data_IF_970051712594
#
_entry.id   IF_970051712594
#
_cell.length_a   1.000
_cell.length_b   1.000
_cell.length_c   1.000
_cell.angle_alpha   90.00
_cell.angle_beta   90.00
_cell.angle_gamma   90.00
#
_symmetry.space_group_name_H-M   'P 1'
#
loop_
_entity.id
_entity.type
_entity.pdbx_description
1 polymer ?
#
# COMPACT_ATOMS: atom_id res chain seq x y z
N UNK A 1 18.45 -16.59 -12.56
CA UNK A 1 17.17 -16.71 -13.26
C UNK A 1 16.16 -17.34 -13.19
N UNK A 2 15.06 -17.29 -12.84
CA UNK A 2 13.92 -17.86 -12.12
C UNK A 2 13.75 -18.92 -13.19
N UNK A 3 13.38 -18.52 -14.23
CA UNK A 3 12.92 -19.31 -15.70
C UNK A 3 13.86 -20.59 -15.26
N UNK A 4 14.89 -20.47 -15.58
CA UNK A 4 16.57 -21.45 -15.75
C UNK A 4 16.13 -22.64 -14.35
N UNK A 5 16.33 -21.77 -13.17
CA UNK A 5 16.62 -22.59 -11.50
C UNK A 5 15.33 -22.37 -10.94
N UNK A 6 14.24 -23.39 -11.40
CA UNK A 6 12.46 -23.32 -11.20
C UNK A 6 12.40 -23.51 -9.86
N UNK A 7 13.41 -25.12 -9.24
CA UNK A 7 13.50 -25.58 -7.67
C UNK A 7 13.82 -24.70 -6.61
N UNK A 8 14.97 -23.84 -7.22
CA UNK A 8 15.91 -23.51 -6.33
C UNK A 8 15.31 -21.99 -6.43
N UNK A 9 14.72 -21.45 -7.45
CA UNK A 9 13.78 -19.84 -6.82
C UNK A 9 12.32 -20.01 -6.11
N UNK A 10 12.19 -21.54 -6.12
CA UNK A 10 10.95 -21.84 -5.45
C UNK A 10 11.39 -21.83 -3.83
N UNK A 11 12.55 -22.37 -3.38
CA UNK A 11 12.90 -22.73 -2.21
C UNK A 11 13.52 -21.15 -1.43
N UNK A 12 13.61 -20.12 -2.43
CA UNK A 12 13.66 -18.47 -1.49
C UNK A 12 12.86 -17.76 -1.55
N UNK A 13 11.72 -18.37 -2.39
CA UNK A 13 10.29 -16.73 -1.95
C UNK A 13 8.97 -17.60 -1.52
N UNK A 14 8.44 -16.76 -0.39
CA UNK A 14 7.09 -17.36 -0.12
C UNK A 14 5.89 -16.76 -1.03
N UNK A 15 5.14 -17.40 -1.25
CA UNK A 15 4.29 -17.05 -2.11
C UNK A 15 2.46 -17.03 -1.34
N UNK A 16 1.82 -15.83 -1.24
CA UNK A 16 0.23 -16.06 -0.83
C UNK A 16 -0.40 -15.34 -1.71
N UNK A 17 -1.67 -16.08 -1.79
CA UNK A 17 -2.08 -15.41 -3.30
C UNK A 17 -3.40 -14.86 -2.29
N UNK A 18 -4.11 -14.50 -3.27
CA UNK A 18 -4.78 -13.38 -3.06
C UNK A 18 -6.44 -14.10 -2.50
N UNK A 19 -6.60 -15.61 -3.35
CA UNK A 19 -7.31 -16.65 -3.06
C UNK A 19 -6.60 -17.62 -2.96
N UNK A 20 -6.84 -18.44 -1.71
CA UNK A 20 -6.06 -19.29 -0.92
C UNK A 20 -7.20 -20.86 -0.83
N UNK A 21 -6.86 -21.67 -1.43
CA UNK A 21 -7.34 -22.78 -1.34
C UNK A 21 -6.86 -23.29 -0.03
N UNK A 22 -7.85 -23.90 1.03
CA UNK A 22 -7.60 -24.19 2.25
C UNK A 22 -8.09 -25.79 2.28
N UNK A 23 -7.50 -26.59 3.34
CA UNK A 23 -8.02 -28.10 3.50
C UNK A 23 -8.94 -28.18 4.65
N UNK A 24 -10.13 -27.44 4.74
CA UNK A 24 -11.13 -27.48 5.65
C UNK A 24 -11.37 -28.48 7.04
N UNK A 25 -11.01 -29.34 6.63
CA UNK A 25 -11.05 -30.43 7.79
C UNK A 25 -10.07 -30.48 8.58
N UNK A 26 -8.76 -29.45 8.18
CA UNK A 26 -7.51 -29.52 9.24
C UNK A 26 -7.70 -28.41 10.33
N UNK A 27 -7.03 -28.82 11.54
CA UNK A 27 -6.47 -27.69 12.59
C UNK A 27 -5.89 -27.12 12.48
N UNK A 28 -5.87 -25.25 12.71
CA UNK A 28 -4.27 -25.10 12.16
C UNK A 28 -2.91 -24.94 12.35
N UNK A 29 -2.85 -25.83 13.51
CA UNK A 29 -1.78 -26.79 13.56
C UNK A 29 -1.02 -28.10 13.01
N UNK A 30 -2.40 -28.68 12.66
CA UNK A 30 -2.37 -30.16 11.66
C UNK A 30 -1.68 -29.46 10.13
N UNK A 31 -2.77 -28.27 9.73
CA UNK A 31 -2.22 -27.60 8.71
C UNK A 31 -0.59 -26.93 8.21
N UNK A 32 -0.37 -26.45 9.20
CA UNK A 32 0.77 -26.02 9.55
C UNK A 32 2.33 -27.27 9.30
N UNK A 33 1.48 -28.21 10.27
CA UNK A 33 2.89 -29.17 10.42
C UNK A 33 2.63 -30.04 9.13
N UNK A 34 1.21 -30.36 8.33
CA UNK A 34 1.56 -30.80 7.07
C UNK A 34 2.24 -29.85 6.16
N UNK A 35 2.20 -28.76 5.91
CA UNK A 35 3.31 -27.46 5.09
C UNK A 35 4.93 -27.69 5.69
N UNK A 36 4.95 -27.92 6.19
CA UNK A 36 6.36 -28.03 7.32
C UNK A 36 6.99 -29.53 6.88
N UNK A 37 5.86 -30.20 6.64
CA UNK A 37 6.70 -31.59 6.14
C UNK A 37 7.16 -31.46 5.03
N UNK A 38 6.36 -30.87 4.37
CA UNK A 38 6.63 -30.77 2.72
C UNK A 38 7.48 -30.01 2.57
N UNK A 39 8.14 -29.36 3.25
CA UNK A 39 9.43 -28.75 3.40
C UNK A 39 10.91 -29.05 4.27
N UNK A 40 10.68 -30.27 4.58
CA UNK A 40 11.52 -31.13 5.11
C UNK A 40 11.38 -31.28 6.95
N UNK A 41 10.41 -29.90 7.26
CA UNK A 41 10.53 -29.98 8.92
C UNK A 41 9.55 -30.81 9.51
N UNK A 42 10.17 -32.41 10.29
CA UNK A 42 9.16 -33.11 10.70
C UNK A 42 9.50 -33.47 12.36
N UNK A 43 8.40 -34.16 13.27
CA UNK A 43 8.27 -34.39 14.71
C UNK A 43 8.48 -32.60 15.41
N UNK A 44 9.27 -32.89 16.51
CA UNK A 44 9.94 -32.01 17.40
C UNK A 44 10.09 -30.61 16.54
N UNK A 45 10.85 -30.70 15.49
CA UNK A 45 11.61 -29.68 15.04
C UNK A 45 10.28 -28.92 14.17
N UNK A 46 9.75 -29.27 13.33
CA UNK A 46 8.82 -28.92 12.79
C UNK A 46 7.73 -28.35 13.27
N UNK A 47 7.15 -29.00 14.45
CA UNK A 47 6.62 -27.89 15.81
C UNK A 47 6.58 -27.51 15.90
N UNK A 48 8.27 -27.10 16.46
CA UNK A 48 8.90 -25.72 17.27
C UNK A 48 8.58 -24.68 16.46
N UNK A 49 8.95 -25.18 14.77
CA UNK A 49 8.88 -23.49 13.60
C UNK A 49 7.32 -23.50 13.35
N UNK A 50 6.55 -24.29 13.53
CA UNK A 50 5.45 -23.85 13.57
C UNK A 50 4.60 -23.26 14.41
N UNK A 51 4.80 -23.59 15.58
CA UNK A 51 4.59 -22.79 17.06
C UNK A 51 5.16 -21.32 16.99
N UNK A 52 6.39 -21.23 16.92
CA UNK A 52 7.00 -20.08 16.61
C UNK A 52 6.41 -19.27 15.31
N UNK A 53 6.09 -19.72 14.47
CA UNK A 53 5.52 -18.74 12.61
C UNK A 53 4.05 -18.73 13.57
N UNK A 54 3.51 -19.30 14.35
CA UNK A 54 1.80 -18.81 14.44
C UNK A 54 1.76 -17.75 15.79
N UNK A 55 2.54 -17.97 16.40
CA UNK A 55 3.26 -16.75 17.24
C UNK A 55 3.51 -15.47 16.87
N UNK A 56 3.95 -15.39 15.95
CA UNK A 56 4.94 -14.44 15.29
C UNK A 56 3.90 -13.33 13.50
N UNK A 57 2.44 -14.65 13.36
CA UNK A 57 1.23 -14.15 13.24
C UNK A 57 0.22 -14.26 13.99
N UNK A 58 0.28 -14.40 15.22
CA UNK A 58 -0.96 -14.00 16.26
C UNK A 58 -1.90 -14.61 15.81
N UNK A 59 -1.67 -16.56 16.19
CA UNK A 59 -2.18 -17.30 15.45
C UNK A 59 -2.54 -18.49 16.55
N UNK A 60 -1.64 -17.49 17.40
CA UNK A 60 -1.38 -19.48 18.71
C UNK A 60 -2.32 -19.55 19.44
N UNK A 61 -2.93 -18.86 19.74
CA UNK A 61 -4.67 -19.25 20.62
C UNK A 61 -5.65 -19.80 19.66
N UNK A 62 -5.38 -20.01 18.20
CA UNK A 62 -6.33 -20.46 17.18
C UNK A 62 -5.52 -22.04 17.03
N UNK A 63 -4.47 -22.52 17.47
CA UNK A 63 -3.88 -23.80 17.12
C UNK A 63 -4.63 -24.90 16.86
N UNK A 64 -5.45 -24.82 17.52
CA UNK A 64 -6.44 -26.08 17.55
C UNK A 64 -8.04 -25.99 17.12
N UNK A 65 -8.36 -24.82 16.33
CA UNK A 65 -9.38 -24.17 15.42
C UNK A 65 -9.40 -25.07 14.26
N UNK A 66 -10.54 -25.31 13.82
CA UNK A 66 -10.34 -25.60 12.01
C UNK A 66 -10.21 -24.89 11.43
N UNK A 67 -9.53 -24.74 10.23
CA UNK A 67 -9.12 -24.07 9.42
C UNK A 67 -10.27 -22.98 8.96
N UNK A 68 -11.05 -23.99 8.36
CA UNK A 68 -12.64 -23.47 8.12
C UNK A 68 -13.37 -22.31 8.73
N UNK A 69 -13.37 -22.43 10.31
CA UNK A 69 -13.92 -21.37 11.24
C UNK A 69 -12.68 -20.02 11.24
N UNK A 70 -11.96 -19.84 10.74
CA UNK A 70 -11.00 -18.37 10.69
C UNK A 70 -11.82 -17.63 9.85
N UNK A 71 -11.52 -16.47 10.18
CA UNK A 71 -12.16 -14.81 9.62
C UNK A 71 -10.90 -15.44 8.14
N UNK A 72 -11.56 -14.26 7.35
CA UNK A 72 -10.95 -14.15 6.03
C UNK A 72 -9.31 -13.37 6.52
N UNK A 73 -9.13 -12.34 7.32
CA UNK A 73 -7.86 -11.63 8.30
C UNK A 73 -7.10 -12.74 8.49
N UNK A 74 -7.75 -13.89 9.62
CA UNK A 74 -6.99 -15.08 9.80
C UNK A 74 -6.24 -15.63 9.07
N UNK A 75 -7.07 -15.88 8.05
CA UNK A 75 -6.56 -16.94 6.94
C UNK A 75 -5.29 -16.65 6.11
N UNK A 76 -5.35 -15.18 5.95
CA UNK A 76 -4.39 -14.54 5.48
C UNK A 76 -3.36 -14.53 6.07
N UNK A 77 -3.70 -14.17 7.89
CA UNK A 77 -2.01 -14.38 8.73
C UNK A 77 -1.57 -15.98 8.43
N UNK A 78 -2.59 -17.26 8.29
CA UNK A 78 -2.26 -18.21 8.13
C UNK A 78 -1.78 -18.89 7.11
N UNK A 79 -2.00 -18.48 5.88
CA UNK A 79 -1.39 -17.89 4.74
C UNK A 79 0.65 -17.35 4.64
N UNK A 80 0.28 -16.63 5.14
CA UNK A 80 1.58 -15.70 5.82
C UNK A 80 2.32 -16.87 6.56
N UNK A 81 1.92 -17.07 7.14
CA UNK A 81 2.88 -18.38 8.54
C UNK A 81 3.30 -19.33 7.34
N UNK A 82 2.11 -20.00 6.53
CA UNK A 82 2.65 -21.23 5.79
C UNK A 82 3.72 -20.90 4.89
N UNK A 83 3.73 -19.35 4.83
CA UNK A 83 4.98 -18.88 3.61
C UNK A 83 6.38 -18.52 4.03
N UNK A 84 6.11 -18.79 4.98
CA UNK A 84 7.12 -18.55 6.36
C UNK A 84 8.36 -19.60 6.72
N UNK A 85 7.24 -20.96 6.49
CA UNK A 85 7.88 -22.10 6.83
C UNK A 85 9.36 -22.48 6.74
N UNK A 86 9.54 -22.47 5.19
CA UNK A 86 11.30 -22.39 4.99
C UNK A 86 11.93 -21.88 4.72
N UNK A 87 11.54 -20.24 5.57
CA UNK A 87 12.74 -19.03 5.99
C UNK A 87 13.14 -18.40 4.59
N UNK A 88 12.39 -18.14 3.98
CA UNK A 88 12.24 -17.74 2.20
C UNK A 88 13.01 -16.07 2.53
N UNK A 89 13.90 -15.18 1.98
CA UNK A 89 14.50 -14.20 1.63
C UNK A 89 13.41 -13.33 0.81
N UNK A 90 12.54 -13.90 0.61
CA UNK A 90 11.39 -12.97 -0.63
C UNK A 90 9.95 -13.53 -0.36
N UNK A 91 8.90 -12.70 -0.13
CA UNK A 91 7.78 -12.65 0.07
C UNK A 91 7.11 -11.84 -1.24
N UNK A 92 6.00 -13.14 -1.67
CA UNK A 92 5.41 -11.88 -2.86
C UNK A 92 4.16 -12.18 -2.29
N UNK A 93 3.34 -11.44 -2.44
CA UNK A 93 1.70 -11.60 -2.08
C UNK A 93 0.83 -10.03 -2.75
N UNK A 94 0.01 -11.59 -2.93
CA UNK A 94 -1.09 -10.87 -4.03
C UNK A 94 -2.96 -10.55 -3.40
N UNK A 95 -2.62 -9.28 -3.82
CA UNK A 95 -4.07 -8.21 -2.63
C UNK A 95 -4.17 -8.74 -1.39
N UNK A 96 -2.71 -9.10 -0.30
CA UNK A 96 -3.14 -9.72 0.68
C UNK A 96 -3.60 -9.18 2.11
N UNK A 97 -4.29 -7.34 1.76
CA UNK A 97 -5.53 -7.20 2.57
C UNK A 97 -6.78 -6.58 2.00
N UNK A 98 -7.40 -7.67 0.82
CA UNK A 98 -8.18 -7.27 0.10
C UNK A 98 -9.30 -8.11 0.96
N UNK A 99 -10.40 -7.41 1.43
CA UNK A 99 -11.51 -7.88 2.16
C UNK A 99 -11.46 -8.01 3.58
N UNK A 100 -10.29 -8.00 4.42
CA UNK A 100 -10.06 -7.33 5.51
C UNK A 100 -10.69 -6.06 6.34
N UNK A 101 -11.01 -6.02 7.13
CA UNK A 101 -11.94 -5.40 7.91
C UNK A 101 -10.74 -3.77 7.84
N UNK A 102 -10.81 -2.67 8.65
CA UNK A 102 -9.79 -1.90 8.90
C UNK A 102 -8.66 -1.82 9.50
N UNK A 103 -9.31 -2.78 10.75
CA UNK A 103 -7.99 -3.00 12.18
C UNK A 103 -7.48 -4.07 11.58
N UNK A 104 -7.78 -5.48 11.46
CA UNK A 104 -7.37 -6.42 11.13
C UNK A 104 -5.97 -6.06 9.71
N UNK A 105 -6.64 -5.30 9.21
CA UNK A 105 -5.81 -4.80 8.01
C UNK A 105 -4.55 -3.89 8.47
N UNK A 106 -4.31 -3.02 9.31
CA UNK A 106 -3.46 -2.60 10.31
C UNK A 106 -2.86 -3.38 10.83
N UNK A 107 -3.01 -4.32 11.60
CA UNK A 107 -2.47 -5.14 12.42
C UNK A 107 -1.53 -6.34 10.93
N UNK A 108 -2.16 -6.41 10.24
CA UNK A 108 -1.33 -7.12 8.74
C UNK A 108 -0.09 -6.32 8.13
N UNK A 109 -0.46 -4.88 8.63
CA UNK A 109 0.48 -4.09 7.41
C UNK A 109 1.66 -4.42 8.58
N UNK A 110 1.55 -4.11 9.92
CA UNK A 110 2.26 -3.58 10.78
C UNK A 110 3.29 -5.45 10.85
N UNK A 111 2.42 -6.44 10.94
CA UNK A 111 3.91 -8.04 10.65
C UNK A 111 4.24 -7.50 9.49
N UNK A 112 4.08 -6.87 7.99
CA UNK A 112 4.99 -7.25 6.97
C UNK A 112 6.18 -6.30 7.19
N UNK A 113 5.67 -5.03 7.73
CA UNK A 113 7.24 -3.95 8.30
C UNK A 113 7.60 -5.05 9.15
N UNK A 114 7.65 -5.40 10.28
CA UNK A 114 8.20 -6.32 10.92
C UNK A 114 9.02 -7.54 10.55
N UNK A 115 8.53 -8.00 9.68
CA UNK A 115 9.44 -9.16 8.35
C UNK A 115 10.46 -8.35 7.61
N UNK A 116 10.06 -6.89 7.08
CA UNK A 116 11.43 -6.27 6.58
C UNK A 116 12.26 -5.66 7.12
N UNK A 117 11.82 -5.48 8.80
CA UNK A 117 13.14 -4.99 9.90
C UNK A 117 14.10 -6.08 10.08
N UNK A 118 12.91 -7.57 10.08
CA UNK A 118 14.20 -8.52 10.01
C UNK A 118 14.84 -9.09 8.90
N UNK A 119 14.87 -8.17 7.66
CA UNK A 119 15.34 -8.72 6.48
C UNK A 119 15.09 -9.00 5.76
N UNK A 120 13.99 -9.42 5.99
CA UNK A 120 12.63 -9.77 4.27
C UNK A 120 12.62 -8.62 3.47
N UNK A 121 12.47 -9.10 2.24
CA UNK A 121 12.00 -8.43 0.64
C UNK A 121 10.45 -9.09 0.52
N UNK A 122 9.74 -7.94 0.38
CA UNK A 122 8.39 -7.75 -0.08
C UNK A 122 8.15 -7.47 -1.30
N UNK A 123 7.29 -8.18 -1.96
CA UNK A 123 6.70 -7.65 -3.13
C UNK A 123 5.34 -8.02 -2.82
N UNK A 124 4.69 -6.78 -2.82
CA UNK A 124 2.94 -6.82 -2.96
C UNK A 124 2.11 -5.79 -4.33
N UNK A 125 1.26 -6.76 -4.13
CA UNK A 125 0.19 -6.52 -5.50
C UNK A 125 -0.84 -5.65 -4.47
N UNK A 126 -1.50 -4.57 -5.02
CA UNK A 126 -2.86 -4.03 -4.44
C UNK A 126 -3.37 -3.08 -5.73
N UNK A 127 -4.83 -3.09 -5.83
CA UNK A 127 -5.01 -1.92 -6.61
C UNK A 127 -5.48 -0.78 -5.56
N UNK A 128 -5.35 -0.88 -3.94
CA UNK A 128 -5.71 0.35 -3.09
C UNK A 128 -3.89 0.81 -3.21
N UNK A 129 -3.97 2.22 -4.01
CA UNK A 129 -2.68 3.00 -4.13
C UNK A 129 -2.63 3.32 -2.68
N UNK A 130 -3.47 3.83 -1.39
CA UNK A 130 -3.35 4.23 -0.75
C UNK A 130 -2.70 4.03 0.58
N UNK A 131 -3.14 2.28 0.49
CA UNK A 131 -2.75 1.31 1.58
C UNK A 131 -1.28 0.71 1.11
N UNK A 132 -0.70 0.76 -0.36
CA UNK A 132 0.51 0.99 -0.69
C UNK A 132 1.66 2.35 -0.33
N UNK A 133 1.10 3.45 -0.40
CA UNK A 133 1.73 4.63 0.07
C UNK A 133 2.17 4.47 1.69
N UNK A 134 1.13 3.66 2.28
CA UNK A 134 2.15 3.57 3.83
C UNK A 134 2.86 2.37 4.44
N UNK A 135 2.85 1.84 3.65
CA UNK A 135 3.70 0.21 3.72
C UNK A 135 4.97 0.27 2.49
N UNK A 136 4.85 0.42 1.70
CA UNK A 136 6.33 0.26 0.38
C UNK A 136 6.94 1.53 0.42
N UNK A 137 8.33 1.00 -0.05
CA UNK A 137 9.17 1.85 0.07
C UNK A 137 9.20 2.72 -1.76
N UNK A 138 9.21 1.44 -2.50
CA UNK A 138 9.11 1.49 -4.09
C UNK A 138 7.71 0.50 -4.90
N UNK A 139 7.25 1.63 -5.57
CA UNK A 139 6.11 1.12 -6.65
C UNK A 139 6.80 0.82 -7.51
N UNK A 140 5.78 0.26 -8.57
CA UNK A 140 5.54 -0.31 -9.96
C UNK A 140 4.41 -0.29 -10.51
N UNK A 141 4.07 1.03 -11.39
CA UNK A 141 2.75 1.32 -11.89
C UNK A 141 2.61 -0.08 -13.00
N UNK A 142 1.53 -0.29 -13.32
CA UNK A 142 1.37 -1.97 -14.60
C UNK A 142 0.50 -1.60 -15.11
N UNK A 143 0.11 -1.10 -16.57
CA UNK A 143 -0.55 -0.80 -17.20
C UNK A 143 -0.64 -1.78 -18.54
N UNK A 144 -1.69 -2.19 -18.89
CA UNK A 144 -1.84 -3.07 -20.40
C UNK A 144 -0.37 -4.20 -20.30
N UNK A 145 0.19 -4.80 -19.23
CA UNK A 145 1.32 -5.80 -19.14
C UNK A 145 2.73 -4.60 -19.25
N UNK A 146 3.03 -3.79 -19.15
CA UNK A 146 3.86 -2.80 -19.23
C UNK A 146 3.98 -1.89 -18.11
N UNK A 147 5.38 -2.48 -17.60
CA UNK A 147 5.48 -1.28 -16.32
C UNK A 147 5.59 0.42 -16.90
N UNK A 148 4.45 1.10 -16.35
CA UNK A 148 4.57 2.66 -17.05
C UNK A 148 5.07 3.74 -16.09
N UNK A 149 5.55 3.00 -14.99
CA UNK A 149 5.87 4.27 -13.80
C UNK A 149 6.44 3.25 -12.38
N UNK A 150 7.99 3.26 -11.86
CA UNK A 150 8.45 2.74 -11.20
C UNK A 150 9.38 3.91 -10.59
N UNK A 151 9.56 3.05 -9.12
CA UNK A 151 10.47 4.25 -8.48
C UNK A 151 10.33 4.26 -6.82
N UNK A 152 10.96 4.92 -6.27
CA UNK A 152 10.55 5.60 -4.92
C UNK A 152 9.32 6.01 -4.78
N UNK A 153 8.60 5.57 -3.27
CA UNK A 153 7.00 6.21 -3.78
C UNK A 153 7.20 7.54 -3.12
N UNK A 154 7.73 8.03 -2.46
CA UNK A 154 8.04 9.42 -2.02
C UNK A 154 8.05 10.51 -3.11
N UNK A 155 9.18 10.11 -3.85
CA UNK A 155 9.65 10.98 -4.98
C UNK A 155 8.40 10.62 -6.09
N UNK A 156 7.41 9.83 -6.15
CA UNK A 156 6.48 9.60 -7.36
C UNK A 156 5.11 10.53 -6.52
N UNK A 157 4.76 10.25 -5.04
CA UNK A 157 3.65 10.80 -4.43
C UNK A 157 4.06 12.33 -4.24
N UNK A 158 5.52 12.90 -4.32
CA UNK A 158 5.38 14.49 -4.44
C UNK A 158 5.49 14.99 -5.75
N UNK A 159 5.85 14.22 -6.87
CA UNK A 159 5.59 14.79 -8.60
C UNK A 159 4.03 14.73 -8.64
N UNK A 160 3.53 13.85 -8.39
CA UNK A 160 1.67 13.46 -8.36
C UNK A 160 0.93 14.65 -7.99
N UNK A 161 1.81 15.03 -6.67
CA UNK A 161 0.63 16.08 -5.99
C UNK A 161 1.35 17.14 -6.67
N UNK A 162 2.73 17.09 -7.10
CA UNK A 162 3.33 18.68 -7.20
C UNK A 162 2.06 19.04 -9.05
N UNK A 163 1.89 17.85 -9.17
CA UNK A 163 1.33 18.00 -10.79
C UNK A 163 -0.62 18.37 -10.29
N UNK A 164 -1.03 18.23 -9.22
CA UNK A 164 -2.18 18.35 -8.93
C UNK A 164 -2.60 19.76 -8.64
N UNK A 165 -4.20 19.61 -9.05
CA UNK A 165 -4.60 21.34 -9.60
C UNK A 165 -4.96 21.92 -7.37
N UNK A 166 -4.52 23.00 -7.33
CA UNK A 166 -4.98 24.04 -6.44
C UNK A 166 -6.04 24.36 -6.37
N UNK A 167 -6.91 24.49 -4.99
CA UNK A 167 -8.39 24.48 -5.06
C UNK A 167 -8.38 25.70 -4.00
N UNK A 168 -8.85 26.80 -4.68
CA UNK A 168 -8.48 28.00 -4.24
C UNK A 168 -10.34 28.40 -3.86
N UNK A 169 -11.17 28.67 -2.19
CA UNK A 169 -11.96 29.26 -2.24
C UNK A 169 -11.97 30.58 -1.85
N UNK A 170 -12.60 31.27 -2.45
CA UNK A 170 -13.22 32.86 -2.02
C UNK A 170 -14.33 33.07 -1.49
N UNK A 171 -14.23 34.24 -0.75
CA UNK A 171 -16.04 34.82 -0.19
C UNK A 171 -15.81 36.21 -0.96
N UNK A 172 -16.57 36.20 -2.05
CA UNK A 172 -16.82 37.14 -3.42
C UNK A 172 -16.94 37.11 -4.70
N UNK A 173 -16.57 37.92 -5.02
CA UNK A 173 -16.16 37.87 -6.79
C UNK A 173 -14.97 37.19 -7.07
N UNK A 174 -14.87 36.14 -7.95
CA UNK A 174 -13.85 35.64 -8.38
C UNK A 174 -12.92 36.27 -9.57
N UNK A 175 -13.63 37.11 -10.03
CA UNK A 175 -12.81 38.11 -11.16
C UNK A 175 -11.30 38.83 -10.71
N UNK A 176 -11.59 39.62 -9.46
CA UNK A 176 -10.01 39.98 -9.59
C UNK A 176 -9.31 39.01 -8.55
N UNK A 177 -9.63 37.81 -8.16
CA UNK A 177 -8.47 36.32 -7.70
C UNK A 177 -8.05 36.19 -9.14
N UNK A 178 -9.12 36.07 -10.03
CA UNK A 178 -8.44 34.89 -11.48
C UNK A 178 -7.33 36.60 -12.18
N UNK A 179 -7.43 37.56 -11.96
CA UNK A 179 -6.77 38.37 -12.54
C UNK A 179 -5.33 38.65 -11.86
N UNK A 180 -5.24 38.51 -10.91
CA UNK A 180 -4.24 38.12 -9.51
C UNK A 180 -3.20 36.88 -10.28
N UNK A 181 -4.15 35.63 -10.27
CA UNK A 181 -3.59 34.49 -10.59
C UNK A 181 -3.06 34.30 -11.99
N UNK A 182 -4.05 35.14 -12.88
CA UNK A 182 -3.12 34.91 -14.84
C UNK A 182 -2.09 35.44 -14.63
N UNK A 183 -1.29 36.42 -13.57
CA UNK A 183 -0.47 37.43 -13.39
C UNK A 183 1.20 36.56 -13.61
N UNK A 184 0.47 35.39 -12.26
CA UNK A 184 2.32 34.63 -11.94
C UNK A 184 1.58 33.86 -12.90
N UNK A 185 3.46 33.72 -13.55
CA UNK A 185 3.99 32.84 -14.49
C UNK A 185 4.01 31.05 -14.27
N UNK A 186 3.86 30.81 -12.66
CA UNK A 186 3.75 29.39 -12.73
C UNK A 186 2.33 28.85 -12.57
N UNK A 187 1.11 29.74 -12.72
CA UNK A 187 -0.11 29.66 -13.12
C UNK A 187 -0.33 29.00 -14.72
N UNK A 188 -0.61 27.15 -14.89
CA UNK A 188 -0.53 27.28 -16.43
C UNK A 188 -2.29 27.16 -16.75
N UNK A 189 -3.17 26.76 -15.69
CA UNK A 189 -4.80 26.50 -16.40
C UNK A 189 -5.94 27.24 -15.04
N UNK A 190 -6.45 27.88 -15.45
CA UNK A 190 -7.52 28.20 -14.15
C UNK A 190 -9.11 27.97 -14.94
N UNK A 191 -9.88 27.17 -13.96
CA UNK A 191 -11.07 26.64 -14.30
C UNK A 191 -12.08 27.29 -13.05
N UNK A 192 -13.28 27.26 -13.22
CA UNK A 192 -14.33 27.31 -12.11
C UNK A 192 -15.13 26.14 -11.87
N UNK A 193 -15.48 25.79 -10.82
CA UNK A 193 -16.18 24.51 -10.46
C UNK A 193 -16.89 24.80 -9.13
N UNK A 194 -18.51 25.16 -9.46
CA UNK A 194 -19.10 25.67 -8.11
C UNK A 194 -18.23 26.85 -7.25
N UNK A 195 -18.18 27.20 -6.39
CA UNK A 195 -17.55 27.89 -5.56
C UNK A 195 -16.24 27.86 -5.49
N UNK A 196 -15.21 27.10 -6.36
CA UNK A 196 -14.18 26.77 -5.99
C UNK A 196 -13.35 27.28 -7.63
N UNK A 197 -12.05 28.01 -7.42
CA UNK A 197 -10.69 28.08 -8.61
C UNK A 197 -10.10 27.12 -8.52
N UNK A 198 -10.27 26.33 -9.10
CA UNK A 198 -9.45 25.13 -9.53
C UNK A 198 -8.06 26.04 -10.36
N UNK A 199 -7.27 25.95 -9.73
CA UNK A 199 -5.32 26.23 -10.54
C UNK A 199 -4.76 25.29 -10.74
N UNK A 200 -4.46 25.10 -11.91
CA UNK A 200 -2.85 24.44 -12.67
C UNK A 200 -1.64 25.36 -12.26
N UNK A 201 -1.20 24.58 -11.00
CA UNK A 201 0.21 25.56 -10.37
C UNK A 201 1.45 24.77 -10.14
N UNK A 202 2.67 25.11 -10.91
CA UNK A 202 3.88 24.48 -10.69
C UNK A 202 4.66 25.05 -9.87
N UNK A 203 4.58 24.69 -8.55
CA UNK A 203 5.35 24.93 -7.84
C UNK A 203 4.96 23.84 -6.20
N UNK A 204 6.22 24.13 -5.42
CA UNK A 204 6.27 23.64 -4.08
C UNK A 204 5.63 24.45 -3.34
N UNK A 205 5.62 23.79 -1.96
CA UNK A 205 4.87 24.77 -0.72
C UNK A 205 5.33 25.79 -0.49
N UNK A 206 6.29 26.56 -0.71
CA UNK A 206 6.66 27.78 -0.84
C UNK A 206 6.03 28.58 -1.70
N UNK A 207 6.03 28.23 -2.87
CA UNK A 207 5.69 28.62 -4.28
C UNK A 207 3.77 29.23 -4.19
N UNK A 208 3.14 27.95 -3.02
CA UNK A 208 1.78 27.81 -2.81
C UNK A 208 1.44 28.92 -1.88
N UNK A 209 2.73 29.23 -0.51
CA UNK A 209 2.23 30.23 0.35
C UNK A 209 2.89 31.82 -0.40
N UNK A 210 3.53 31.91 -0.97
CA UNK A 210 3.61 33.16 -1.74
C UNK A 210 2.52 33.34 -2.68
N UNK A 211 1.68 32.58 -3.51
CA UNK A 211 0.77 32.84 -4.10
C UNK A 211 -0.74 32.72 -3.53
N UNK A 212 -0.45 32.61 -1.98
CA UNK A 212 -1.17 32.82 -1.16
C UNK A 212 -1.64 33.89 -0.64
N UNK A 213 -0.05 34.16 -0.13
CA UNK A 213 -0.04 35.75 0.48
C UNK A 213 -0.15 37.09 -0.72
N UNK A 214 -0.20 37.01 -1.92
CA UNK A 214 -0.31 37.76 -3.10
C UNK A 214 -1.88 37.91 -3.17
N UNK A 215 -2.72 36.67 -2.85
CA UNK A 215 -4.28 37.00 -2.89
C UNK A 215 -4.33 37.82 -1.53
N UNK A 216 -4.18 37.53 -0.58
CA UNK A 216 -4.02 38.47 0.93
C UNK A 216 -3.76 39.43 1.04
N UNK A 217 -2.85 39.53 -0.08
CA UNK A 217 -2.05 41.31 0.06
C UNK A 217 -3.13 41.90 -0.54
N UNK A 218 -3.76 41.39 -1.52
CA UNK A 218 -4.54 42.19 -2.69
C UNK A 218 -5.87 42.24 -2.06
N UNK A 219 -6.17 41.92 -0.67
CA UNK A 219 -7.68 42.11 -0.22
C UNK A 219 -8.45 41.18 -0.63
N UNK A 220 -8.31 39.69 -1.35
CA UNK A 220 -8.94 38.53 -1.30
C UNK A 220 -9.17 37.90 -0.28
N UNK A 221 -10.55 37.95 0.54
CA UNK A 221 -10.96 37.24 1.44
C UNK A 221 -11.01 35.52 1.01
N UNK A 222 -9.78 34.66 0.99
CA UNK A 222 -9.67 33.26 0.59
C UNK A 222 -10.06 32.69 1.77
N UNK A 223 -11.10 31.61 2.15
CA UNK A 223 -11.29 30.54 3.12
C UNK A 223 -11.50 29.64 2.91
N UNK A 224 -10.31 29.20 1.54
CA UNK A 224 -9.99 27.57 1.31
C UNK A 224 -8.52 28.11 0.44
N UNK A 225 -7.64 27.04 0.42
CA UNK A 225 -6.49 26.66 -0.06
C UNK A 225 -5.72 25.86 0.31
N UNK A 226 -6.24 24.72 -0.67
CA UNK A 226 -5.68 22.98 -0.64
C UNK A 226 -4.92 22.74 -2.07
N UNK A 227 -4.09 21.93 -1.88
CA UNK A 227 -3.86 21.32 -3.04
C UNK A 227 -4.38 20.08 -2.93
N UNK A 228 -5.30 19.68 -4.38
CA UNK A 228 -6.17 18.41 -3.94
C UNK A 228 -4.59 17.70 -4.00
N UNK A 229 -5.27 16.92 -3.17
CA UNK A 229 -4.44 15.15 -2.92
C UNK A 229 -4.63 14.29 -4.11
N UNK A 230 -3.80 13.99 -4.92
CA UNK A 230 -3.90 13.09 -5.93
C UNK A 230 -4.56 12.18 -5.90
N UNK A 231 -5.60 11.42 -6.06
CA UNK A 231 -5.46 9.86 -6.01
C UNK A 231 -4.89 9.08 -6.73
N UNK A 232 -3.63 8.57 -6.53
CA UNK A 232 -3.01 7.84 -7.61
C UNK A 232 -3.60 6.79 -8.55
N UNK A 233 -5.20 6.68 -8.05
CA UNK A 233 -6.04 6.03 -9.09
C UNK A 233 -6.74 6.91 -10.56
N UNK A 234 -5.91 8.04 -10.30
CA UNK A 234 -6.40 9.04 -11.67
C UNK A 234 -5.21 8.95 -12.87
N UNK A 235 -3.87 8.59 -12.48
CA UNK A 235 -2.96 8.61 -13.23
C UNK A 235 -3.28 7.23 -14.25
#
# INVERSE_FOLDING_TARGET
DALRFREEAKERFGYVPDEFGMYDNLKVREYMEFFASCYGFSGLVGRKRCEELLEQVKLSDRADFFVDSLSRGMKQRLCLARALIHDPGLLILDEPTSGMDPRTRMEFKEMLKELCAEGKTILVSSHILSELSQMCTDIGIIDAGKIVLSGNMAEILRKVNDSNPLLIRICGESRTAIGILKKDPRVQTIAIRDDDIIVNFHGGREAEAELLYSLIEAGIPVSGFIREQGDLESI
#
